data_IF_367807096219
#
_entry.id   IF_367807096219
#
_cell.length_a   1.000
_cell.length_b   1.000
_cell.length_c   1.000
_cell.angle_alpha   90.00
_cell.angle_beta   90.00
_cell.angle_gamma   90.00
#
_symmetry.space_group_name_H-M   'P 1'
#
loop_
_entity.id
_entity.type
_entity.pdbx_description
1 polymer ?
#
# COMPACT_ATOMS: atom_id res chain seq x y z
N UNK A 1 -0.17 -6.41 -17.08
CA UNK A 1 -0.72 -7.24 -16.14
C UNK A 1 -0.14 -6.44 -15.49
N UNK A 2 -0.93 -6.23 -14.06
CA UNK A 2 -0.66 -5.29 -12.67
C UNK A 2 -1.14 -6.00 -11.78
N UNK A 3 -0.70 -6.62 -10.48
CA UNK A 3 -0.78 -7.10 -9.44
C UNK A 3 -0.82 -6.72 -8.60
N UNK A 4 -1.77 -6.00 -7.58
CA UNK A 4 -2.27 -5.12 -6.81
C UNK A 4 -2.48 -6.27 -6.01
N UNK A 5 -1.99 -5.88 -4.55
CA UNK A 5 -2.04 -6.58 -2.89
C UNK A 5 -1.67 -6.24 -2.03
N UNK A 6 -1.31 -7.22 -1.09
CA UNK A 6 -1.30 -6.77 0.82
C UNK A 6 0.71 -7.54 0.28
N UNK A 7 1.18 -7.82 1.44
CA UNK A 7 2.50 -8.57 1.67
C UNK A 7 2.73 -10.03 0.57
N UNK A 8 1.23 -10.76 0.39
CA UNK A 8 1.44 -11.92 -0.72
C UNK A 8 1.80 -11.38 -1.95
N UNK A 9 1.14 -10.11 -2.50
CA UNK A 9 1.68 -9.97 -3.64
C UNK A 9 3.48 -9.32 -3.51
N UNK A 10 3.53 -8.73 -2.65
CA UNK A 10 4.64 -7.98 -2.33
C UNK A 10 5.51 -9.10 -2.61
N UNK A 11 5.03 -10.39 -2.34
CA UNK A 11 6.32 -11.26 -1.93
C UNK A 11 6.91 -11.38 -0.49
N UNK A 12 6.23 -10.89 0.28
CA UNK A 12 6.70 -11.01 1.67
C UNK A 12 7.62 -12.75 2.24
N UNK A 13 8.73 -12.39 2.77
CA UNK A 13 9.84 -13.99 3.64
C UNK A 13 10.33 -14.56 2.02
N UNK A 14 9.73 -14.21 0.44
CA UNK A 14 10.50 -14.49 -0.04
C UNK A 14 11.23 -14.01 -0.95
N UNK A 15 11.91 -14.47 -1.81
CA UNK A 15 13.12 -13.54 -3.02
C UNK A 15 12.02 -13.05 -3.66
N UNK A 16 12.36 -11.72 -4.56
CA UNK A 16 11.59 -10.92 -5.35
C UNK A 16 11.37 -11.59 -6.90
N UNK A 17 12.34 -13.08 -7.17
CA UNK A 17 11.79 -13.86 -8.07
C UNK A 17 10.90 -14.81 -8.31
N UNK A 18 10.79 -15.37 -6.09
CA UNK A 18 9.42 -15.96 -6.21
C UNK A 18 8.49 -15.05 -6.22
N UNK A 19 8.26 -13.91 -5.86
CA UNK A 19 7.09 -13.26 -5.77
C UNK A 19 6.06 -14.60 -6.84
N UNK A 20 4.77 -14.42 -6.46
CA UNK A 20 3.85 -15.35 -7.66
C UNK A 20 3.63 -14.32 -8.48
N UNK A 21 3.87 -12.42 -8.45
CA UNK A 21 3.31 -11.69 -9.82
C UNK A 21 4.50 -12.33 -11.10
N UNK A 22 5.95 -12.66 -10.44
CA UNK A 22 7.46 -12.89 -10.99
C UNK A 22 7.24 -14.02 -11.78
N UNK A 23 6.78 -14.82 -10.98
CA UNK A 23 6.49 -16.66 -11.35
C UNK A 23 5.23 -16.51 -12.21
N UNK A 24 4.22 -15.52 -12.16
CA UNK A 24 3.20 -15.92 -13.18
C UNK A 24 3.33 -15.18 -14.28
N UNK A 25 4.88 -13.39 -14.31
CA UNK A 25 5.00 -13.30 -15.40
C UNK A 25 5.94 -14.35 -16.74
N UNK A 26 6.42 -15.53 -15.98
CA UNK A 26 7.65 -16.29 -16.54
C UNK A 26 6.79 -17.22 -17.20
N UNK A 27 5.38 -17.80 -16.27
CA UNK A 27 4.88 -19.03 -16.63
C UNK A 27 3.95 -18.37 -18.07
N UNK A 28 3.85 -17.33 -17.97
CA UNK A 28 2.67 -16.49 -19.15
C UNK A 28 3.44 -16.37 -20.44
N UNK A 29 5.01 -16.37 -20.24
CA UNK A 29 5.76 -15.84 -21.70
C UNK A 29 6.10 -17.09 -21.96
N UNK A 30 6.30 -18.28 -20.91
CA UNK A 30 6.49 -19.56 -21.63
C UNK A 30 5.45 -20.11 -22.59
N UNK A 31 4.12 -20.47 -21.87
CA UNK A 31 2.57 -20.41 -22.28
C UNK A 31 2.57 -19.27 -23.60
N UNK A 32 2.94 -18.26 -24.23
CA UNK A 32 2.82 -17.45 -24.87
C UNK A 32 3.98 -16.56 -26.00
N UNK A 33 4.78 -17.54 -26.31
CA UNK A 33 6.23 -17.24 -26.97
C UNK A 33 6.16 -16.01 -27.52
N UNK A 34 5.51 -16.06 -28.55
CA UNK A 34 5.08 -14.90 -29.29
C UNK A 34 3.94 -13.26 -29.15
N UNK A 35 3.66 -13.56 -27.71
CA UNK A 35 3.35 -12.38 -26.84
C UNK A 35 4.20 -11.59 -26.09
N UNK A 36 4.71 -10.58 -25.79
CA UNK A 36 5.10 -9.50 -25.06
C UNK A 36 4.06 -9.36 -23.83
N UNK A 37 4.75 -10.21 -22.94
CA UNK A 37 3.85 -9.75 -21.40
C UNK A 37 4.42 -9.47 -20.12
N UNK A 38 4.21 -8.47 -19.73
CA UNK A 38 4.46 -7.76 -18.70
C UNK A 38 3.51 -8.21 -17.24
N UNK A 39 4.16 -8.28 -16.37
CA UNK A 39 3.48 -8.22 -14.98
C UNK A 39 4.42 -7.42 -14.22
N UNK A 40 3.07 -6.52 -13.43
CA UNK A 40 4.08 -5.34 -12.87
C UNK A 40 3.31 -5.57 -11.23
N UNK A 41 4.65 -5.92 -10.54
CA UNK A 41 3.98 -6.02 -9.12
C UNK A 41 4.19 -5.09 -8.53
N UNK A 42 2.57 -4.64 -7.56
CA UNK A 42 2.41 -3.92 -6.96
C UNK A 42 1.47 -4.31 -5.81
N UNK A 43 1.89 -4.86 -5.17
CA UNK A 43 1.86 -5.42 -3.84
C UNK A 43 2.67 -4.37 -2.70
N UNK A 44 1.92 -4.01 -1.96
CA UNK A 44 2.13 -2.99 -0.80
C UNK A 44 1.85 -3.88 0.32
N UNK A 45 2.79 -4.39 1.87
CA UNK A 45 2.92 -5.14 2.96
C UNK A 45 1.93 -3.60 3.88
N UNK A 46 0.77 -5.02 4.23
CA UNK A 46 -0.40 -4.61 5.00
C UNK A 46 -1.30 -3.50 4.53
N UNK A 47 -1.61 -3.75 2.95
CA UNK A 47 -2.61 -2.56 2.15
C UNK A 47 -3.49 -3.35 2.47
N UNK A 48 -4.39 -2.46 2.57
CA UNK A 48 -6.28 -3.33 2.67
C UNK A 48 -6.79 -2.84 0.51
N UNK A 49 -7.83 -3.74 0.69
CA UNK A 49 -8.01 -3.61 -0.32
C UNK A 49 -8.76 -1.64 -0.73
N UNK A 50 -9.53 -1.27 -0.26
CA UNK A 50 -9.57 0.33 -0.13
C UNK A 50 -8.24 1.37 -0.53
N UNK A 51 -7.08 0.50 -0.13
CA UNK A 51 -5.48 1.38 -0.62
C UNK A 51 -5.02 1.17 -1.95
N UNK A 52 -5.23 -0.27 -2.43
CA UNK A 52 -4.83 -0.89 -3.33
C UNK A 52 -5.66 -0.33 -4.89
N UNK A 53 -7.10 -0.21 -4.47
CA UNK A 53 -8.19 0.79 -5.29
C UNK A 53 -7.74 2.14 -5.45
N UNK A 54 -7.24 2.63 -3.86
CA UNK A 54 -6.92 4.25 -4.51
C UNK A 54 -6.01 4.47 -5.22
N UNK A 55 -4.83 3.37 -4.83
CA UNK A 55 -3.44 3.44 -5.79
C UNK A 55 -3.88 3.13 -7.02
N UNK A 56 -4.59 1.85 -7.65
CA UNK A 56 -4.96 1.75 -9.21
C UNK A 56 -5.75 3.45 -9.61
N UNK A 57 -6.75 3.79 -9.04
CA UNK A 57 -7.44 5.37 -9.29
C UNK A 57 -6.20 6.21 -9.90
N UNK A 58 -5.20 6.14 -8.40
CA UNK A 58 -4.50 6.95 -8.73
C UNK A 58 -2.88 7.52 -9.52
N UNK A 59 -2.72 5.85 -9.75
CA UNK A 59 -1.16 5.83 -10.64
C UNK A 59 -1.48 4.66 -11.49
N UNK A 60 -2.22 3.15 -10.56
CA UNK A 60 -1.99 1.79 -11.90
C UNK A 60 -3.21 2.36 -13.28
N UNK A 61 -3.88 2.95 -13.08
CA UNK A 61 -4.86 3.25 -15.06
C UNK A 61 -3.62 3.99 -15.70
N UNK A 62 -2.93 4.69 -14.78
CA UNK A 62 -1.95 5.44 -16.03
C UNK A 62 -1.40 4.34 -16.79
N UNK A 63 -0.58 3.05 -16.19
CA UNK A 63 0.02 2.00 -16.70
C UNK A 63 -0.52 1.43 -17.94
N UNK A 64 -1.77 1.50 -17.90
CA UNK A 64 -3.00 1.09 -18.99
C UNK A 64 -2.92 -0.50 -18.94
N UNK A 65 -3.43 -1.19 -17.91
CA UNK A 65 -3.04 -2.58 -18.16
C UNK A 65 -3.72 -3.27 -18.46
N UNK A 66 -3.98 -3.87 -19.21
CA UNK A 66 -4.99 -5.09 -19.32
C UNK A 66 -5.88 -5.78 -18.93
N UNK A 67 -5.16 -5.84 -17.91
CA UNK A 67 -5.46 -7.06 -16.75
C UNK A 67 -5.02 -6.61 -15.41
N UNK A 68 -5.84 -6.71 -14.39
CA UNK A 68 -5.73 -6.23 -12.97
C UNK A 68 -6.13 -7.25 -12.35
N UNK A 69 -4.87 -7.75 -11.44
CA UNK A 69 -5.40 -8.76 -10.74
C UNK A 69 -5.25 -8.40 -8.90
N UNK A 70 -6.55 -8.06 -8.36
CA UNK A 70 -6.53 -7.61 -7.20
C UNK A 70 -6.44 -8.76 -5.91
N UNK A 71 -5.75 -8.91 -5.69
CA UNK A 71 -4.97 -9.97 -4.05
C UNK A 71 -5.16 -9.37 -2.85
N UNK A 72 -6.33 -9.16 -2.47
CA UNK A 72 -6.14 -8.58 -0.40
C UNK A 72 -7.33 -9.42 0.28
N UNK A 73 -7.63 -8.69 1.24
CA UNK A 73 -9.05 -9.70 2.15
C UNK A 73 -7.99 -10.03 3.87
N UNK A 74 -6.37 -10.46 3.43
CA UNK A 74 -6.25 -10.61 4.28
C UNK A 74 -5.77 -9.90 5.80
N UNK A 75 -5.49 -8.59 5.78
CA UNK A 75 -5.08 -7.37 6.19
C UNK A 75 -6.68 -7.00 6.61
N UNK A 76 -7.58 -6.63 5.78
CA UNK A 76 -8.98 -6.14 5.92
C UNK A 76 -9.86 -7.24 7.00
N UNK A 77 -9.22 -8.56 6.77
CA UNK A 77 -10.43 -9.69 8.06
C UNK A 77 -9.71 -9.61 9.18
N UNK A 78 -8.27 -10.04 9.06
CA UNK A 78 -7.71 -10.67 10.28
C UNK A 78 -6.83 -9.74 11.01
N UNK A 79 -6.30 -8.93 10.75
CA UNK A 79 -5.24 -7.47 11.25
C UNK A 79 -6.21 -6.24 12.03
N UNK A 80 -5.98 -6.50 13.16
CA UNK A 80 -6.72 -5.08 14.01
C UNK A 80 -5.91 -3.49 13.80
N UNK A 81 -6.99 -2.95 13.14
CA UNK A 81 -6.69 -1.53 13.01
C UNK A 81 -6.82 -0.42 14.37
N UNK A 82 -5.83 0.57 14.61
CA UNK A 82 -6.16 1.74 14.99
C UNK A 82 -6.58 2.82 14.51
N UNK A 83 -6.84 2.82 12.92
CA UNK A 83 -7.53 3.83 12.72
C UNK A 83 -8.43 3.40 11.18
N UNK A 84 -9.77 3.10 11.10
CA UNK A 84 -10.45 2.97 9.49
C UNK A 84 -9.50 3.71 8.44
N UNK A 85 -9.58 3.03 7.40
CA UNK A 85 -9.30 3.71 5.88
C UNK A 85 -9.47 4.84 5.28
N UNK A 86 -10.86 4.59 5.89
CA UNK A 86 -11.43 5.78 5.33
C UNK A 86 -11.17 7.31 6.33
N UNK A 87 -11.10 6.84 7.59
CA UNK A 87 -10.11 7.86 8.18
C UNK A 87 -8.96 8.25 7.65
N UNK A 88 -7.92 7.22 7.48
CA UNK A 88 -6.83 7.25 6.98
C UNK A 88 -6.58 8.09 5.37
N UNK A 89 -7.72 7.95 5.07
CA UNK A 89 -7.62 8.37 3.33
C UNK A 89 -8.50 9.76 3.14
N UNK A 90 -9.04 10.26 4.00
CA UNK A 90 -10.17 11.34 4.37
C UNK A 90 -8.87 12.26 4.95
N UNK A 91 -7.58 11.58 5.74
CA UNK A 91 -6.89 12.65 6.50
C UNK A 91 -5.31 13.51 5.11
N UNK A 92 -5.19 12.03 4.90
CA UNK A 92 -4.78 12.51 3.33
C UNK A 92 -4.45 13.06 2.22
N UNK A 93 -5.74 12.95 1.95
CA UNK A 93 -6.81 13.79 0.78
C UNK A 93 -6.83 15.23 1.49
N UNK A 94 -6.54 15.85 2.01
CA UNK A 94 -6.60 17.19 2.53
C UNK A 94 -5.55 17.53 2.20
N UNK A 95 -5.92 18.68 1.53
CA UNK A 95 -4.92 19.68 0.70
C UNK A 95 -3.75 20.23 1.68
N UNK A 96 -3.79 20.51 2.69
CA UNK A 96 -2.76 21.04 3.62
C UNK A 96 -1.45 19.75 3.84
N UNK A 97 -2.19 18.78 4.16
CA UNK A 97 -1.37 17.18 4.42
C UNK A 97 -0.81 16.90 3.29
N UNK A 98 -1.50 16.66 1.97
CA UNK A 98 -0.80 16.54 0.54
C UNK A 98 0.15 17.69 0.39
N UNK A 99 0.07 18.70 0.75
CA UNK A 99 1.25 20.19 0.27
C UNK A 99 2.77 19.27 1.28
N UNK A 100 2.16 19.33 3.07
CA UNK A 100 3.16 18.82 3.53
C UNK A 100 4.02 17.52 3.42
N UNK A 101 3.61 16.77 3.03
CA UNK A 101 3.92 15.23 2.08
C UNK A 101 4.71 15.74 1.20
N UNK A 102 4.63 16.53 -0.18
CA UNK A 102 5.05 16.70 -0.99
C UNK A 102 6.69 17.95 -0.27
N UNK A 103 6.33 18.30 0.22
CA UNK A 103 7.34 19.53 0.75
C UNK A 103 8.16 18.49 1.80
N UNK A 104 7.74 17.52 2.60
CA UNK A 104 8.70 16.70 3.40
C UNK A 104 9.71 15.54 2.31
N UNK A 105 8.75 15.27 1.17
CA UNK A 105 9.62 14.66 0.00
C UNK A 105 10.63 15.46 -0.77
N UNK A 106 10.33 16.63 -1.01
CA UNK A 106 11.38 17.25 -1.19
C UNK A 106 12.37 17.59 -0.49
N UNK A 107 12.40 18.01 1.08
CA UNK A 107 13.14 18.34 1.97
C UNK A 107 14.16 16.58 2.41
N UNK A 108 13.82 15.62 2.23
CA UNK A 108 14.37 14.32 2.30
C UNK A 108 15.24 14.55 1.00
N UNK A 109 15.31 15.08 0.23
CA UNK A 109 16.74 14.58 -1.09
C UNK A 109 17.34 15.77 -0.29
N UNK A 110 17.60 16.56 0.49
CA UNK A 110 18.43 17.61 0.77
C UNK A 110 19.26 16.80 2.13
N UNK A 111 20.71 16.66 1.76
CA UNK A 111 21.61 16.29 2.88
C UNK A 111 20.96 16.79 4.58
N UNK A 112 20.82 18.38 4.53
CA UNK A 112 20.52 18.76 5.37
C UNK A 112 19.44 18.37 6.73
N UNK A 113 18.25 18.00 5.64
CA UNK A 113 17.30 17.38 6.52
C UNK A 113 17.32 15.80 7.18
N UNK A 114 17.87 15.25 6.18
CA UNK A 114 18.62 13.98 6.28
C UNK A 114 19.06 13.81 7.49
N UNK A 115 20.18 14.82 7.54
CA UNK A 115 21.25 14.73 9.10
C UNK A 115 20.28 15.08 10.27
N UNK A 116 19.43 15.86 9.93
CA UNK A 116 18.26 16.43 11.24
C UNK A 116 17.41 15.63 11.34
N UNK A 117 17.23 14.73 10.85
CA UNK A 117 16.41 13.73 11.25
C UNK A 117 16.74 12.42 12.05
N UNK A 118 18.47 12.39 11.60
CA UNK A 118 19.13 11.34 12.40
C UNK A 118 19.37 12.49 13.98
N UNK A 119 20.02 12.97 14.16
CA UNK A 119 20.04 13.53 15.60
C UNK A 119 18.94 13.88 16.60
N UNK A 120 17.74 14.33 15.85
CA UNK A 120 16.70 14.55 16.68
C UNK A 120 16.10 13.73 17.24
N UNK A 121 15.75 12.83 17.78
CA UNK A 121 14.80 11.76 18.12
C UNK A 121 13.40 11.52 17.94
N UNK A 122 12.93 11.03 16.92
CA UNK A 122 11.18 10.88 16.49
C UNK A 122 10.66 11.09 17.63
N UNK A 123 9.55 11.94 18.08
CA UNK A 123 8.78 12.25 19.05
C UNK A 123 7.87 10.76 18.50
N UNK A 124 7.76 9.25 19.08
CA UNK A 124 6.82 8.60 19.11
C UNK A 124 5.77 9.33 19.47
N UNK A 125 4.60 9.38 18.46
CA UNK A 125 3.30 10.00 19.00
C UNK A 125 2.50 8.73 19.32
N UNK A 126 2.02 8.30 20.20
CA UNK A 126 0.88 7.69 20.90
C UNK A 126 -0.02 7.94 19.63
N UNK A 127 -0.02 6.36 19.11
CA UNK A 127 -1.48 5.65 18.45
C UNK A 127 -2.17 5.84 18.96
N UNK A 128 -3.32 6.23 18.97
CA UNK A 128 -4.44 6.65 20.01
C UNK A 128 -5.21 5.85 18.79
N UNK A 129 -6.21 5.36 19.14
CA UNK A 129 -7.64 4.43 18.14
C UNK A 129 -8.34 5.56 17.86
N UNK A 130 -8.76 5.11 16.77
CA UNK A 130 -9.30 6.52 16.20
C UNK A 130 -11.13 6.60 16.52
N UNK A 131 -11.59 7.69 16.57
CA UNK A 131 -13.09 7.70 16.42
C UNK A 131 -14.22 6.49 15.90
N UNK A 132 -13.79 6.34 14.28
CA UNK A 132 -13.89 5.03 13.60
C UNK A 132 -13.54 3.97 13.95
N UNK A 133 -12.86 3.73 15.05
CA UNK A 133 -12.38 2.27 15.08
C UNK A 133 -13.00 1.99 16.54
N UNK A 134 -13.33 3.03 17.31
CA UNK A 134 -14.20 3.38 18.35
C UNK A 134 -15.48 2.82 18.33
N UNK A 135 -15.96 3.18 16.81
CA UNK A 135 -17.49 2.80 16.86
C UNK A 135 -17.27 1.58 16.31
N UNK A 136 -16.88 0.89 15.26
CA UNK A 136 -16.61 -0.34 15.39
C UNK A 136 -16.50 -1.38 16.23
N UNK A 137 -15.95 -1.03 17.07
CA UNK A 137 -15.16 -1.90 18.42
C UNK A 137 -16.20 -1.66 18.95
N UNK A 138 -17.41 -1.29 19.51
CA UNK A 138 -18.65 -1.21 20.02
C UNK A 138 -19.79 -2.13 19.41
N UNK A 139 -19.49 -2.31 17.77
CA UNK A 139 -20.26 -2.82 17.25
C UNK A 139 -19.73 -4.46 16.86
N UNK A 140 -18.43 -4.80 16.54
CA UNK A 140 -18.04 -6.14 16.78
C UNK A 140 -16.93 -5.78 17.72
N UNK A 141 -16.09 -6.94 18.21
CA UNK A 141 -15.19 -6.97 18.87
C UNK A 141 -13.58 -6.40 18.70
N UNK A 142 -13.52 -6.38 17.26
CA UNK A 142 -12.36 -5.33 16.72
C UNK A 142 -12.45 -4.25 16.11
N UNK A 143 -11.46 -3.54 15.60
CA UNK A 143 -11.90 -2.71 14.27
C UNK A 143 -11.07 -3.00 13.14
N UNK A 144 -11.49 -3.73 12.30
CA UNK A 144 -10.65 -3.49 11.14
C UNK A 144 -10.60 -2.33 10.07
N UNK A 145 -10.12 -2.64 9.37
CA UNK A 145 -9.33 -1.29 7.83
C UNK A 145 -10.89 -0.74 7.17
#
# INVERSE_FOLDING_TARGET
MLCIGDSITFGFNVDQDDAYPRQLERLLRERHPGRSIEVVNAGVSGWSWLQGLRFFEVHGGALHPNVVVAAHGTNDRFLPAKNTDAERLGHVDRAVVRRLLRLEAALLRTNTYRFVEQIIPARLRDIRVSAGCRRQMREADMCHR
#
